data_IF_632589837586
#
_entry.id   IF_632589837586
#
_cell.length_a   1.000
_cell.length_b   1.000
_cell.length_c   1.000
_cell.angle_alpha   90.00
_cell.angle_beta   90.00
_cell.angle_gamma   90.00
#
_symmetry.space_group_name_H-M   'P 1'
#
loop_
_entity.id
_entity.type
_entity.pdbx_description
1 polymer ?
#
# COMPACT_ATOMS: atom_id res chain seq x y z
N UNK A 1 -18.44 -6.78 16.39
CA UNK A 1 -16.80 -6.99 15.80
C UNK A 1 -15.85 -5.94 16.91
N UNK A 2 -14.96 -5.79 17.69
CA UNK A 2 -14.08 -5.59 18.28
C UNK A 2 -13.15 -4.67 17.18
N UNK A 3 -13.32 -3.14 16.90
CA UNK A 3 -11.88 -2.15 16.28
C UNK A 3 -10.67 -3.03 16.80
N UNK A 4 -10.16 -3.37 15.58
CA UNK A 4 -8.40 -3.81 15.66
C UNK A 4 -7.76 -2.61 15.83
N UNK A 5 -7.53 -1.94 16.74
CA UNK A 5 -6.76 -0.37 16.98
C UNK A 5 -5.19 -0.84 16.56
N UNK A 6 -4.81 -0.88 15.15
CA UNK A 6 -3.57 -0.80 15.10
C UNK A 6 -3.08 0.42 16.29
N UNK A 7 -1.53 0.00 16.50
CA UNK A 7 -0.73 0.78 17.28
C UNK A 7 0.87 1.55 15.80
N UNK A 8 0.42 2.63 16.26
CA UNK A 8 1.60 3.37 16.00
C UNK A 8 2.83 3.97 16.56
N UNK A 9 4.26 4.05 16.71
CA UNK A 9 4.79 4.03 17.12
C UNK A 9 6.42 5.29 16.70
N UNK A 10 6.76 5.42 17.34
CA UNK A 10 8.25 6.52 16.90
C UNK A 10 9.16 6.18 17.88
N UNK A 11 10.06 5.59 16.27
CA UNK A 11 11.55 5.10 17.18
C UNK A 11 12.92 5.29 16.53
N UNK A 12 13.70 6.33 17.33
CA UNK A 12 14.75 6.46 16.98
C UNK A 12 15.93 6.47 17.94
N UNK A 13 17.13 6.32 17.45
CA UNK A 13 18.12 6.35 18.92
C UNK A 13 18.50 7.70 19.14
N UNK A 14 18.28 8.80 18.45
CA UNK A 14 18.55 10.01 19.37
C UNK A 14 19.28 10.21 20.15
N UNK A 15 20.16 10.15 19.77
CA UNK A 15 21.76 10.21 21.27
C UNK A 15 21.92 11.64 21.55
N UNK A 16 21.39 12.52 20.92
CA UNK A 16 20.88 13.97 21.54
C UNK A 16 20.41 13.66 22.91
N UNK A 17 19.47 12.82 23.05
CA UNK A 17 18.31 12.58 24.04
C UNK A 17 18.81 11.84 25.57
N UNK A 18 19.25 12.29 26.34
CA UNK A 18 19.76 11.68 27.76
C UNK A 18 18.77 10.97 28.10
N UNK A 19 17.45 10.54 27.64
CA UNK A 19 16.49 9.26 28.34
C UNK A 19 16.80 8.22 27.12
N UNK A 20 17.60 8.30 26.13
CA UNK A 20 17.47 7.21 24.79
C UNK A 20 18.41 6.20 25.31
N UNK A 21 18.36 4.63 25.93
CA UNK A 21 19.49 4.12 25.80
C UNK A 21 19.26 3.31 24.43
N UNK A 22 20.59 3.31 23.80
CA UNK A 22 21.09 3.38 22.44
C UNK A 22 21.14 1.08 22.36
N UNK A 23 21.52 0.64 23.65
CA UNK A 23 21.38 -0.61 23.95
C UNK A 23 20.18 -1.14 24.16
N UNK A 24 19.26 -0.34 24.46
CA UNK A 24 17.65 -0.83 24.70
C UNK A 24 17.72 -2.04 23.62
N UNK A 25 17.14 -3.56 24.27
CA UNK A 25 17.04 -4.51 22.84
C UNK A 25 15.67 -4.12 22.37
N UNK A 26 14.97 -3.37 23.24
CA UNK A 26 13.09 -3.77 22.47
C UNK A 26 13.19 -2.22 21.13
N UNK A 27 14.87 -1.47 21.37
CA UNK A 27 14.75 -0.18 20.43
C UNK A 27 15.39 -1.05 19.33
N UNK A 28 16.26 -1.88 19.74
CA UNK A 28 16.77 -2.45 18.62
C UNK A 28 16.35 -3.41 17.70
N UNK A 29 14.74 -3.79 18.51
CA UNK A 29 14.76 -5.40 17.81
C UNK A 29 13.22 -4.38 16.66
N UNK A 30 13.14 -3.04 17.00
CA UNK A 30 12.24 -2.34 16.46
C UNK A 30 12.54 -1.88 15.39
N UNK A 31 13.72 -1.57 15.35
CA UNK A 31 15.13 -0.84 14.41
C UNK A 31 15.15 -2.07 13.53
N UNK A 32 15.60 -3.05 13.86
CA UNK A 32 15.71 -4.35 12.70
C UNK A 32 14.63 -4.73 12.45
N UNK A 33 13.46 -4.89 12.80
CA UNK A 33 12.35 -4.90 12.42
C UNK A 33 11.93 -4.16 11.04
N UNK A 34 12.14 -2.74 11.46
CA UNK A 34 11.97 -1.46 10.21
C UNK A 34 13.25 -1.91 9.05
N UNK A 35 14.66 -2.44 9.72
CA UNK A 35 15.28 -2.69 8.54
C UNK A 35 15.10 -3.63 7.92
N UNK A 36 14.92 -4.70 7.81
CA UNK A 36 14.02 -5.99 7.67
C UNK A 36 13.03 -5.89 6.13
N UNK A 37 12.27 -4.48 6.78
CA UNK A 37 10.95 -4.64 6.10
C UNK A 37 11.71 -3.65 4.57
N UNK A 38 12.56 -2.86 4.97
CA UNK A 38 13.53 -2.08 4.11
C UNK A 38 13.58 -2.44 2.88
N UNK A 39 14.60 -3.25 3.51
CA UNK A 39 15.47 -4.63 2.53
C UNK A 39 14.10 -5.49 1.64
N UNK A 40 13.42 -5.99 2.56
CA UNK A 40 12.15 -6.68 1.77
C UNK A 40 11.27 -5.82 0.43
N UNK A 41 11.31 -4.97 0.79
CA UNK A 41 10.19 -4.31 0.38
C UNK A 41 11.18 -2.64 -1.06
N UNK A 42 12.04 -2.84 -0.29
CA UNK A 42 13.01 -2.05 -1.01
C UNK A 42 14.26 -2.38 -1.76
N UNK A 43 13.85 -3.62 -3.06
CA UNK A 43 15.14 -4.99 -3.48
C UNK A 43 16.10 -3.91 -3.76
N UNK A 44 16.08 -2.86 -4.69
CA UNK A 44 17.37 -1.48 -5.05
C UNK A 44 17.97 -1.12 -4.17
N UNK A 45 17.55 -1.60 -2.95
CA UNK A 45 18.72 -0.31 -1.80
C UNK A 45 19.31 -1.37 -1.14
N UNK A 46 20.59 -0.79 -1.20
CA UNK A 46 21.71 -1.62 -0.59
C UNK A 46 21.30 -2.04 1.00
N UNK A 47 21.47 -3.17 1.24
CA UNK A 47 21.30 -3.28 2.78
C UNK A 47 22.00 -2.78 3.69
N UNK A 48 23.08 -2.45 3.58
CA UNK A 48 23.80 -1.92 4.19
C UNK A 48 23.73 -0.41 4.24
N UNK A 49 22.86 0.78 3.00
CA UNK A 49 22.67 1.60 3.34
C UNK A 49 21.28 1.72 3.73
N UNK A 50 20.39 0.82 3.81
CA UNK A 50 19.13 0.69 4.62
C UNK A 50 19.55 0.82 6.04
N UNK A 51 20.83 0.07 6.43
CA UNK A 51 21.08 -0.29 7.94
C UNK A 51 21.18 1.27 8.33
N UNK A 52 22.64 1.42 7.57
CA UNK A 52 22.96 3.21 8.15
C UNK A 52 22.29 4.07 8.36
N UNK A 53 21.18 3.86 7.62
CA UNK A 53 19.75 5.07 7.71
C UNK A 53 19.43 5.10 9.07
N UNK A 54 18.56 3.74 8.68
CA UNK A 54 17.30 3.43 9.83
C UNK A 54 18.21 3.38 11.32
N UNK A 55 19.16 3.07 11.15
CA UNK A 55 20.58 3.26 12.89
C UNK A 55 20.85 4.63 13.16
N UNK A 56 20.77 5.99 11.65
CA UNK A 56 21.59 6.98 11.95
C UNK A 56 20.42 7.81 13.09
N UNK A 57 21.19 8.43 13.90
CA UNK A 57 20.71 8.78 14.88
C UNK A 57 20.04 10.47 14.74
N UNK A 58 19.96 10.57 13.88
CA UNK A 58 19.56 11.98 12.94
C UNK A 58 18.08 11.53 12.17
N UNK A 59 18.15 10.29 11.97
CA UNK A 59 16.92 9.68 11.34
C UNK A 59 15.90 9.15 12.46
N UNK A 60 14.43 9.29 12.25
CA UNK A 60 13.02 9.11 13.17
C UNK A 60 12.38 7.94 12.24
N UNK A 61 11.76 6.63 12.55
CA UNK A 61 11.08 5.80 12.01
C UNK A 61 9.53 5.76 12.42
N UNK A 62 8.81 5.91 11.47
CA UNK A 62 7.62 5.82 11.98
C UNK A 62 6.92 4.22 11.45
N UNK A 63 6.35 3.51 12.80
CA UNK A 63 6.20 1.91 12.28
C UNK A 63 4.69 2.26 12.62
N UNK A 64 4.30 1.28 11.98
CA UNK A 64 2.72 0.81 12.32
C UNK A 64 2.43 -1.11 12.81
N UNK A 65 1.74 -1.21 13.86
CA UNK A 65 1.97 -2.47 14.16
C UNK A 65 0.48 -2.87 14.42
N UNK A 66 0.65 -4.63 13.90
CA UNK A 66 -0.55 -5.16 14.40
C UNK A 66 -0.77 -5.74 16.13
N UNK A 67 -2.17 -5.26 16.20
CA UNK A 67 -2.59 -5.90 17.50
C UNK A 67 -2.36 -7.26 18.63
N UNK A 68 -2.18 -8.38 17.31
CA UNK A 68 -2.64 -9.52 17.70
C UNK A 68 -1.13 -10.57 18.35
N UNK A 69 -0.13 -9.79 17.71
CA UNK A 69 1.49 -10.94 17.39
C UNK A 69 2.36 -9.54 17.05
N UNK A 70 2.13 -8.20 16.86
CA UNK A 70 3.07 -7.16 16.61
C UNK A 70 3.79 -7.43 15.39
N UNK A 71 3.10 -7.78 14.32
CA UNK A 71 3.62 -7.68 12.73
C UNK A 71 3.68 -6.46 12.52
N UNK A 72 4.91 -6.23 11.95
CA UNK A 72 5.15 -4.50 11.12
C UNK A 72 4.79 -4.72 10.01
N UNK A 73 3.32 -3.56 9.80
CA UNK A 73 2.38 -3.48 8.82
C UNK A 73 2.95 -2.68 7.79
N UNK A 74 3.75 -1.57 8.01
CA UNK A 74 4.80 -0.33 7.61
C UNK A 74 5.02 0.59 8.17
N UNK A 75 6.24 1.11 7.84
CA UNK A 75 7.24 1.91 8.27
C UNK A 75 7.80 2.93 7.22
N UNK A 76 8.14 4.31 8.28
CA UNK A 76 8.16 5.47 6.97
C UNK A 76 9.85 5.89 8.03
N UNK A 77 10.92 5.66 7.34
CA UNK A 77 12.07 6.70 8.05
C UNK A 77 12.46 7.94 7.12
N UNK A 78 12.49 8.52 8.38
CA UNK A 78 12.65 10.00 8.09
C UNK A 78 14.01 10.90 8.56
N UNK A 79 14.40 12.24 7.83
CA UNK A 79 15.14 12.46 8.86
C UNK A 79 14.47 14.23 8.72
N UNK A 80 14.48 14.64 9.97
CA UNK A 80 14.19 15.82 10.33
C UNK A 80 15.09 16.82 10.04
N UNK A 81 14.82 18.06 9.64
CA UNK A 81 16.12 18.93 9.54
C UNK A 81 14.87 20.55 9.97
N UNK A 82 14.95 20.82 11.53
CA UNK A 82 14.49 21.44 12.61
C UNK A 82 14.25 22.92 12.05
N UNK A 83 15.70 23.45 11.92
CA UNK A 83 15.80 25.01 11.39
C UNK A 83 14.76 25.33 10.13
N UNK A 84 15.13 24.48 9.42
CA UNK A 84 14.46 24.33 7.61
C UNK A 84 13.01 24.25 7.83
N UNK A 85 12.39 23.53 9.11
CA UNK A 85 10.92 22.75 9.34
C UNK A 85 10.80 22.44 8.33
N UNK A 86 11.63 21.32 7.88
CA UNK A 86 11.64 20.16 6.74
C UNK A 86 11.74 18.86 6.58
N UNK A 87 11.35 17.84 6.03
CA UNK A 87 11.38 16.51 6.93
C UNK A 87 11.33 15.71 5.46
N UNK A 88 12.68 15.15 5.61
CA UNK A 88 13.16 14.41 4.64
C UNK A 88 12.79 12.46 4.65
N UNK A 89 11.89 11.91 3.94
CA UNK A 89 11.59 10.78 3.80
C UNK A 89 12.13 9.84 3.01
N UNK A 90 13.39 8.87 3.86
CA UNK A 90 14.13 8.22 3.23
C UNK A 90 13.73 7.15 2.83
N UNK A 91 12.98 6.33 3.46
CA UNK A 91 12.36 5.16 3.01
C UNK A 91 10.90 4.79 3.51
N UNK A 92 10.18 4.76 2.47
CA UNK A 92 8.43 3.97 2.88
C UNK A 92 8.09 2.90 2.35
N UNK A 93 8.04 1.73 3.17
CA UNK A 93 7.22 0.48 2.87
C UNK A 93 5.91 0.28 3.59
N UNK A 94 5.46 -0.75 2.74
CA UNK A 94 4.16 -1.85 3.26
C UNK A 94 4.59 -3.18 3.62
N UNK A 95 4.24 -3.76 4.00
CA UNK A 95 4.61 -5.40 4.17
C UNK A 95 3.71 -5.98 2.69
N UNK A 96 4.33 -6.60 1.86
CA UNK A 96 3.67 -6.93 1.22
C UNK A 96 2.05 -8.02 0.86
N UNK A 97 1.93 -8.65 2.02
CA UNK A 97 0.55 -9.07 2.39
C UNK A 97 -0.68 -8.79 2.73
N UNK A 98 -0.16 -7.15 3.10
CA UNK A 98 -0.99 -6.03 3.29
C UNK A 98 -1.34 -4.50 2.48
N UNK A 99 -0.71 -5.10 1.83
CA UNK A 99 -0.63 -4.15 -0.02
C UNK A 99 -2.20 -3.53 -0.24
N UNK A 100 -2.42 -2.69 -0.39
CA UNK A 100 -3.98 -2.24 -1.22
C UNK A 100 -5.24 -2.29 0.20
N UNK A 101 -4.56 -2.37 1.38
CA UNK A 101 -5.24 -2.33 2.66
C UNK A 101 -5.43 -0.90 2.80
N UNK A 102 -5.13 0.22 2.03
CA UNK A 102 -5.24 1.51 3.04
C UNK A 102 -3.94 1.92 3.76
N UNK A 103 -2.61 0.55 4.01
CA UNK A 103 -2.51 1.19 5.71
C UNK A 103 -0.71 2.37 5.22
N UNK A 104 -0.69 2.26 3.68
CA UNK A 104 0.40 3.18 3.51
C UNK A 104 -0.41 4.52 3.21
N UNK A 105 -1.62 5.25 3.33
CA UNK A 105 -2.59 6.09 3.40
C UNK A 105 -2.46 6.45 5.10
N UNK A 106 -3.00 5.45 5.97
CA UNK A 106 -2.87 5.62 7.11
C UNK A 106 -1.76 6.05 7.94
N UNK A 107 -0.43 5.24 7.59
CA UNK A 107 0.96 6.09 8.38
C UNK A 107 1.40 7.03 7.95
N UNK A 108 1.26 7.42 6.82
CA UNK A 108 1.57 9.01 5.82
C UNK A 108 0.67 10.06 6.47
N UNK A 109 -0.32 9.82 6.30
CA UNK A 109 -1.73 10.87 7.51
C UNK A 109 -1.50 10.84 8.87
N UNK A 110 -0.65 9.99 9.49
CA UNK A 110 -0.44 9.81 11.14
C UNK A 110 0.75 10.80 11.08
N UNK A 111 2.13 9.90 9.91
CA UNK A 111 3.26 11.09 10.04
C UNK A 111 2.75 12.31 10.24
N UNK A 112 2.01 12.55 9.21
CA UNK A 112 1.90 14.72 9.03
C UNK A 112 1.09 14.80 10.00
N UNK A 113 0.57 14.17 10.96
CA UNK A 113 -0.37 15.62 12.06
C UNK A 113 0.85 15.45 13.11
N UNK A 114 1.62 14.35 12.98
CA UNK A 114 2.48 14.35 14.23
C UNK A 114 3.44 15.53 14.09
N UNK A 115 4.45 15.56 12.20
CA UNK A 115 5.12 16.35 12.05
C UNK A 115 4.54 17.80 12.23
N UNK A 116 3.35 17.69 12.07
CA UNK A 116 2.43 19.53 12.21
C UNK A 116 2.58 19.57 13.88
N UNK A 117 2.02 18.92 14.59
CA UNK A 117 2.61 18.98 16.08
C UNK A 117 3.82 19.72 16.22
N UNK A 118 4.77 18.60 15.60
CA UNK A 118 6.57 19.06 16.06
C UNK A 118 7.06 20.50 15.05
N UNK A 119 6.11 20.98 14.18
CA UNK A 119 6.13 22.68 13.44
C UNK A 119 6.46 22.21 12.45
N UNK A 120 6.88 21.07 11.81
CA UNK A 120 7.39 21.27 10.31
C UNK A 120 6.31 21.52 9.12
N UNK A 121 6.61 22.38 8.27
CA UNK A 121 5.71 22.91 7.42
C UNK A 121 5.91 21.68 6.09
N UNK A 122 6.81 21.10 5.51
CA UNK A 122 7.04 20.33 4.21
C UNK A 122 7.76 18.91 4.79
N UNK A 123 7.33 18.28 3.58
CA UNK A 123 8.17 17.22 3.84
C UNK A 123 8.34 16.82 2.18
N UNK A 124 9.90 16.06 2.46
CA UNK A 124 10.34 15.74 0.65
C UNK A 124 10.60 14.76 1.15
N UNK A 125 10.78 14.08 -0.87
CA UNK A 125 11.39 12.96 -1.00
C UNK A 125 12.05 12.79 -2.28
N UNK A 126 12.84 11.60 -2.49
CA UNK A 126 13.36 11.24 -3.68
C UNK A 126 12.47 10.05 -4.03
N UNK A 127 11.72 10.20 -4.75
CA UNK A 127 10.25 9.23 -5.21
C UNK A 127 11.13 8.01 -6.45
N UNK A 128 10.84 6.86 -6.00
CA UNK A 128 11.34 6.16 -7.52
C UNK A 128 9.73 6.10 -8.07
N UNK A 129 10.29 5.46 -9.64
CA UNK A 129 8.73 5.98 -10.54
C UNK A 129 7.88 5.25 -9.97
N UNK A 130 7.88 3.80 -9.61
CA UNK A 130 6.20 3.20 -9.24
C UNK A 130 5.84 4.11 -8.17
N UNK A 131 6.45 4.38 -7.21
CA UNK A 131 5.73 5.43 -5.72
C UNK A 131 5.22 6.40 -6.45
N UNK A 132 5.63 7.37 -7.72
CA UNK A 132 5.22 8.48 -7.76
C UNK A 132 3.37 8.34 -7.82
N UNK A 133 2.75 7.56 -8.26
CA UNK A 133 1.27 7.70 -8.13
C UNK A 133 0.91 7.61 -5.99
N UNK A 134 1.60 6.93 -5.53
CA UNK A 134 1.46 6.63 -4.10
C UNK A 134 1.76 8.10 -3.62
N UNK A 135 3.04 8.60 -3.72
CA UNK A 135 3.08 10.10 -2.96
C UNK A 135 2.27 11.04 -3.59
N UNK A 136 1.83 11.35 -4.66
CA UNK A 136 0.98 11.73 -5.42
C UNK A 136 -0.47 11.70 -5.25
N UNK A 137 -1.21 10.07 -4.62
CA UNK A 137 -2.71 10.30 -3.76
C UNK A 137 -2.48 10.95 -2.46
N UNK A 138 -0.86 11.12 -1.82
CA UNK A 138 -0.90 11.00 -0.50
C UNK A 138 -0.63 12.99 -0.82
N UNK A 139 -1.19 13.24 -1.44
CA UNK A 139 -0.52 15.18 -1.85
C UNK A 139 0.82 15.52 -1.75
N UNK A 140 1.78 14.59 -2.25
CA UNK A 140 3.04 15.32 -3.42
C UNK A 140 2.51 15.81 -4.17
N UNK A 141 3.71 16.54 -4.77
CA UNK A 141 3.42 17.08 -6.35
C UNK A 141 5.17 17.17 -6.25
N UNK A 142 5.53 16.82 -7.75
CA UNK A 142 6.38 17.44 -8.37
C UNK A 142 7.01 18.61 -8.80
N UNK A 143 5.56 19.75 -8.52
CA UNK A 143 5.98 21.33 -8.74
C UNK A 143 6.56 21.43 -7.03
N UNK A 144 8.19 21.94 -7.24
CA UNK A 144 8.32 22.39 -6.07
C UNK A 144 8.40 23.56 -5.71
N UNK A 145 7.43 24.35 -4.31
CA UNK A 145 7.32 25.91 -3.87
C UNK A 145 9.12 25.98 -2.54
N UNK A 146 9.32 25.14 -2.63
CA UNK A 146 10.41 25.02 -1.35
C UNK A 146 11.79 25.81 -2.22
N UNK A 147 11.89 27.06 -0.94
CA UNK A 147 12.97 27.86 -1.68
C UNK A 147 14.36 26.90 -1.78
N UNK A 148 14.90 27.04 -3.03
CA UNK A 148 16.18 25.90 -3.19
C UNK A 148 17.09 25.70 -2.57
N UNK A 149 17.52 27.23 -1.64
CA UNK A 149 18.44 27.52 -0.58
C UNK A 149 18.42 26.11 0.89
N UNK A 150 17.21 26.00 0.81
CA UNK A 150 16.26 25.43 1.89
C UNK A 150 17.02 23.91 1.92
N UNK A 151 16.29 23.10 0.77
CA UNK A 151 16.70 21.44 0.33
C UNK A 151 18.21 21.09 -0.64
N UNK A 152 18.62 22.06 -1.28
CA UNK A 152 19.87 21.91 -2.28
C UNK A 152 21.06 21.19 -0.94
N UNK A 153 21.29 20.43 -1.44
CA UNK A 153 23.02 19.71 -0.90
C UNK A 153 22.29 19.22 0.91
N UNK A 154 21.52 19.44 1.17
CA UNK A 154 20.77 18.82 2.37
C UNK A 154 20.32 17.79 2.19
N UNK A 155 18.98 17.22 1.25
CA UNK A 155 18.54 16.20 0.91
C UNK A 155 19.29 15.31 -0.12
N UNK A 156 18.79 14.25 0.44
CA UNK A 156 19.88 13.06 -0.72
C UNK A 156 19.59 12.92 -1.97
N UNK A 157 20.04 12.59 -2.90
CA UNK A 157 19.95 12.09 -4.39
C UNK A 157 20.15 11.13 -4.43
N UNK A 158 18.68 10.96 -5.02
CA UNK A 158 18.66 9.28 -5.99
C UNK A 158 18.76 9.21 -7.23
N UNK A 159 19.37 8.33 -7.92
CA UNK A 159 19.56 8.40 -9.71
C UNK A 159 17.98 7.70 -9.97
N UNK A 160 17.47 8.22 -10.73
CA UNK A 160 16.36 7.76 -11.69
C UNK A 160 15.58 7.69 -10.72
N UNK A 161 15.11 8.42 -9.76
CA UNK A 161 13.99 9.20 -8.54
C UNK A 161 13.48 10.52 -8.97
N UNK A 162 12.41 10.59 -8.58
CA UNK A 162 11.73 11.77 -8.79
C UNK A 162 11.66 13.11 -7.37
N UNK A 163 12.44 14.19 -7.55
CA UNK A 163 12.02 14.71 -6.27
C UNK A 163 10.64 15.15 -6.05
N UNK A 164 9.87 15.11 -4.89
CA UNK A 164 8.59 15.54 -4.98
C UNK A 164 8.66 16.46 -3.31
N UNK A 165 7.54 17.08 -3.16
CA UNK A 165 7.10 17.99 -1.80
C UNK A 165 5.72 17.88 -1.69
N UNK A 166 5.68 17.54 -0.49
CA UNK A 166 4.21 17.79 -0.01
C UNK A 166 4.38 18.87 1.48
N UNK A 167 3.30 19.87 1.07
CA UNK A 167 3.27 20.54 1.81
C UNK A 167 2.37 20.64 2.97
N UNK A 168 2.28 21.22 4.21
CA UNK A 168 1.51 20.01 5.39
C UNK A 168 0.94 21.33 5.33
N UNK A 169 -0.65 21.18 6.15
CA UNK A 169 -1.07 22.10 6.35
C UNK A 169 -1.70 22.21 8.06
N UNK A 170 -1.76 22.94 9.12
CA UNK A 170 -1.49 22.81 10.28
C UNK A 170 -3.47 23.03 10.41
N UNK A 171 -4.24 23.74 9.99
CA UNK A 171 -6.01 23.60 9.77
C UNK A 171 -6.39 22.15 9.39
N UNK A 172 -5.50 20.72 9.15
CA UNK A 172 -6.02 20.09 8.63
C UNK A 172 -5.62 18.60 9.50
N UNK A 173 -6.48 17.86 9.89
CA UNK A 173 -6.49 16.55 10.52
C UNK A 173 -6.29 15.50 9.58
N UNK A 174 -5.04 15.16 8.94
CA UNK A 174 -4.68 14.74 8.04
C UNK A 174 -5.54 12.46 8.64
N UNK A 175 -5.08 12.11 9.62
CA UNK A 175 -5.65 10.81 9.91
C UNK A 175 -7.49 10.84 9.86
N UNK A 176 -8.46 12.31 9.81
CA UNK A 176 -9.40 12.54 10.08
C UNK A 176 -10.21 12.86 8.53
N UNK A 177 -9.02 12.97 7.59
CA UNK A 177 -9.51 13.74 6.53
C UNK A 177 -10.42 13.30 5.71
N UNK A 178 -10.63 11.63 5.56
CA UNK A 178 -11.90 10.78 4.83
C UNK A 178 -13.06 11.35 5.56
N UNK A 179 -12.97 11.48 7.13
CA UNK A 179 -14.37 11.95 7.51
C UNK A 179 -14.61 13.92 7.19
N UNK A 180 -13.88 14.26 7.42
CA UNK A 180 -14.13 15.80 7.20
C UNK A 180 -14.03 16.29 5.77
N UNK A 181 -13.83 15.51 5.06
CA UNK A 181 -14.35 15.55 3.11
C UNK A 181 -15.92 15.27 2.98
N UNK A 182 -16.31 14.20 3.89
CA UNK A 182 -17.41 13.95 3.41
C UNK A 182 -18.30 14.63 4.57
N UNK A 183 -18.22 15.26 5.74
CA UNK A 183 -18.54 16.11 5.92
C UNK A 183 -18.67 17.85 5.62
N UNK A 184 -17.77 18.24 4.79
CA UNK A 184 -17.95 18.64 4.06
C UNK A 184 -18.63 18.70 2.73
N UNK A 185 -18.92 17.64 2.16
CA UNK A 185 -19.70 17.22 1.21
C UNK A 185 -21.08 17.33 1.84
N UNK A 186 -21.20 16.51 2.69
CA UNK A 186 -22.62 17.17 3.00
C UNK A 186 -23.69 18.54 3.51
N UNK A 187 -22.29 19.35 3.52
CA UNK A 187 -22.52 20.79 4.24
C UNK A 187 -23.04 21.35 2.67
N UNK A 188 -22.20 21.20 1.42
CA UNK A 188 -22.56 21.81 0.12
C UNK A 188 -23.63 21.16 -0.39
N UNK A 189 -23.89 19.84 -0.26
CA UNK A 189 -25.01 18.76 -1.16
C UNK A 189 -26.65 19.89 0.00
N UNK A 190 -26.44 20.27 1.37
CA UNK A 190 -27.90 20.34 1.84
C UNK A 190 -27.65 21.92 1.47
N UNK A 191 -26.40 22.78 1.52
CA UNK A 191 -26.42 24.19 0.83
C UNK A 191 -27.55 24.00 -0.42
N UNK A 192 -27.18 22.88 -1.37
CA UNK A 192 -27.59 22.93 -2.69
C UNK A 192 -29.13 22.71 -3.09
N UNK A 193 -29.53 22.23 -1.84
CA UNK A 193 -31.10 21.59 -1.65
C UNK A 193 -30.90 19.81 -2.35
N UNK A 194 -29.81 19.73 -2.40
CA UNK A 194 -29.63 18.73 -2.79
C UNK A 194 -30.06 17.60 -1.62
N UNK A 195 -31.36 16.63 -1.45
CA UNK A 195 -31.19 16.01 -0.46
C UNK A 195 -30.91 14.78 -0.64
N UNK A 196 -29.63 14.46 -0.18
CA UNK A 196 -28.92 13.26 -0.46
C UNK A 196 -30.15 11.99 -0.04
N UNK A 197 -30.96 10.75 -0.43
CA UNK A 197 -31.72 10.00 -0.06
C UNK A 197 -30.51 9.33 0.95
N UNK A 198 -30.86 8.86 1.86
CA UNK A 198 -30.10 8.02 3.01
C UNK A 198 -29.73 7.03 2.52
N UNK A 199 -28.17 7.26 1.75
CA UNK A 199 -27.43 5.77 1.69
C UNK A 199 -27.30 5.17 3.44
N UNK A 200 -28.13 5.00 3.85
CA UNK A 200 -27.85 4.37 5.29
C UNK A 200 -26.48 4.42 5.25
N UNK A 201 -25.69 5.26 6.82
CA UNK A 201 -24.69 4.69 7.14
C UNK A 201 -24.22 4.19 8.39
N UNK A 202 -25.05 2.83 7.93
CA UNK A 202 -24.52 1.34 8.06
C UNK A 202 -23.67 1.01 7.22
N UNK A 203 -22.13 0.54 7.30
CA UNK A 203 -22.15 -0.47 6.42
C UNK A 203 -22.53 -1.77 6.12
N UNK A 204 -23.93 -1.98 6.19
CA UNK A 204 -24.42 -2.71 5.58
C UNK A 204 -23.68 -2.75 3.73
N UNK A 205 -22.82 -3.46 3.92
CA UNK A 205 -21.73 -4.45 2.57
C UNK A 205 -23.10 -3.94 1.77
N UNK A 206 -23.50 -3.44 0.91
CA UNK A 206 -24.69 -3.36 0.12
C UNK A 206 -24.75 -4.70 -0.77
N UNK A 207 -25.46 -5.75 0.20
CA UNK A 207 -25.27 -7.09 -0.21
C UNK A 207 -25.26 -7.57 -1.78
N UNK A 208 -26.24 -6.98 -2.34
CA UNK A 208 -26.25 -7.44 -3.57
C UNK A 208 -25.12 -6.69 -4.47
N UNK A 209 -24.74 -5.90 -4.07
CA UNK A 209 -23.22 -4.90 -5.26
C UNK A 209 -22.18 -6.09 -4.60
N UNK A 210 -21.55 -6.42 -3.16
CA UNK A 210 -20.84 -7.22 -2.74
C UNK A 210 -20.51 -8.39 -3.58
N UNK A 211 -21.84 -8.93 -3.44
CA UNK A 211 -22.24 -10.07 -3.94
C UNK A 211 -21.97 -10.38 -5.62
N UNK A 212 -22.36 -9.16 -6.11
CA UNK A 212 -21.96 -8.97 -7.50
C UNK A 212 -20.66 -9.08 -8.22
N UNK A 213 -19.62 -7.93 -7.06
CA UNK A 213 -18.29 -7.83 -6.96
C UNK A 213 -17.69 -9.18 -7.02
N UNK A 214 -18.27 -9.92 -5.69
CA UNK A 214 -17.83 -11.30 -5.57
C UNK A 214 -17.57 -11.91 -6.50
N UNK A 215 -18.78 -11.90 -7.15
CA UNK A 215 -19.00 -13.09 -7.95
C UNK A 215 -18.20 -12.90 -9.46
N UNK A 216 -18.60 -11.78 -10.17
CA UNK A 216 -17.61 -11.28 -10.83
C UNK A 216 -15.88 -11.53 -10.47
N UNK A 217 -15.63 -11.28 -8.78
CA UNK A 217 -14.07 -12.24 -9.21
C UNK A 217 -14.08 -13.83 -9.07
N UNK A 218 -15.21 -14.26 -8.84
CA UNK A 218 -14.73 -15.61 -8.46
C UNK A 218 -14.93 -16.14 -10.24
N UNK A 219 -15.63 -15.35 -11.18
CA UNK A 219 -15.99 -15.88 -12.36
C UNK A 219 -14.50 -15.79 -13.19
N UNK A 220 -13.99 -14.56 -12.96
CA UNK A 220 -12.90 -13.83 -13.69
C UNK A 220 -11.97 -15.25 -13.19
N UNK A 221 -11.40 -15.42 -11.92
CA UNK A 221 -10.49 -16.49 -11.54
C UNK A 221 -10.94 -18.07 -12.06
N UNK A 222 -11.87 -18.43 -12.09
CA UNK A 222 -12.07 -20.19 -12.46
C UNK A 222 -12.11 -19.72 -13.91
N UNK A 223 -12.63 -19.03 -14.72
CA UNK A 223 -12.37 -18.75 -15.99
C UNK A 223 -10.76 -19.15 -16.71
N UNK A 224 -10.04 -17.83 -15.92
CA UNK A 224 -8.57 -17.87 -16.34
C UNK A 224 -8.04 -19.14 -15.92
N UNK A 225 -8.04 -19.72 -14.33
CA UNK A 225 -8.02 -20.68 -14.13
C UNK A 225 -7.77 -21.99 -14.91
N UNK A 226 -8.85 -21.74 -15.09
CA UNK A 226 -9.26 -23.24 -16.56
C UNK A 226 -8.52 -23.31 -18.10
N UNK A 227 -7.54 -22.32 -18.23
CA UNK A 227 -6.58 -22.14 -19.64
C UNK A 227 -5.60 -22.54 -18.88
N UNK A 228 -4.40 -22.57 -20.04
CA UNK A 228 -3.30 -23.89 -19.89
C UNK A 228 -1.75 -22.88 -19.46
N UNK A 229 -2.58 -21.44 -19.59
CA UNK A 229 -1.07 -20.38 -19.47
C UNK A 229 -1.41 -19.99 -17.82
N UNK A 230 -2.26 -20.65 -17.07
CA UNK A 230 -2.82 -19.84 -15.82
C UNK A 230 -1.70 -20.92 -14.46
N UNK A 231 -1.74 -22.77 -15.22
CA UNK A 231 -1.21 -23.35 -14.14
C UNK A 231 -0.57 -23.20 -12.84
N UNK A 232 0.33 -22.76 -13.69
CA UNK A 232 1.90 -22.16 -12.46
C UNK A 232 1.19 -21.46 -11.42
N UNK A 233 0.01 -20.60 -11.81
CA UNK A 233 -0.31 -19.87 -10.63
C UNK A 233 -1.48 -20.55 -10.02
N UNK A 234 -1.72 -21.23 -9.57
CA UNK A 234 -2.92 -22.09 -9.24
C UNK A 234 -2.32 -22.93 -7.98
N UNK A 235 -1.46 -23.34 -7.69
CA UNK A 235 -0.72 -23.99 -6.57
C UNK A 235 0.75 -23.86 -6.40
N UNK A 236 0.74 -24.22 -4.97
CA UNK A 236 2.31 -24.31 -4.04
C UNK A 236 2.80 -25.33 -4.90
N UNK A 237 3.68 -24.26 -5.17
CA UNK A 237 5.07 -25.33 -6.43
C UNK A 237 6.06 -26.24 -5.42
N UNK A 238 6.00 -27.36 -5.05
CA UNK A 238 6.36 -28.38 -3.94
C UNK A 238 7.75 -28.54 -4.61
N UNK A 239 8.84 -27.82 -5.16
CA UNK A 239 10.09 -28.10 -5.38
C UNK A 239 11.07 -27.13 -4.47
N UNK A 240 12.22 -27.88 -4.17
CA UNK A 240 13.49 -27.54 -3.41
C UNK A 240 13.99 -26.69 -4.10
N UNK A 241 13.71 -26.22 -5.24
CA UNK A 241 14.15 -24.91 -5.97
C UNK A 241 13.31 -24.25 -6.79
N UNK A 242 12.10 -24.08 -6.44
CA UNK A 242 11.07 -22.87 -6.91
C UNK A 242 11.44 -21.96 -6.70
N UNK A 243 12.10 -21.10 -7.30
CA UNK A 243 12.33 -19.79 -7.14
C UNK A 243 11.37 -19.09 -6.92
N UNK A 244 11.23 -18.81 -5.68
CA UNK A 244 10.28 -17.23 -5.07
C UNK A 244 8.97 -16.89 -5.34
N UNK A 245 8.12 -17.82 -6.05
CA UNK A 245 6.61 -17.29 -5.66
C UNK A 245 6.39 -17.36 -4.84
N UNK A 246 6.62 -15.96 -3.97
CA UNK A 246 6.03 -15.42 -2.75
C UNK A 246 4.26 -15.60 -2.71
N UNK A 247 3.83 -16.13 -2.55
CA UNK A 247 2.53 -16.47 -1.74
C UNK A 247 1.64 -14.85 -1.90
N UNK A 248 0.95 -15.31 -3.39
CA UNK A 248 -0.35 -14.43 -4.34
C UNK A 248 -0.58 -14.98 -5.14
N UNK A 249 -1.39 -16.32 -5.32
CA UNK A 249 -1.69 -17.47 -6.53
C UNK A 249 -3.03 -17.10 -6.72
N UNK A 250 -3.70 -17.33 -7.60
CA UNK A 250 -5.31 -17.99 -8.01
C UNK A 250 -6.10 -18.05 -6.84
N UNK A 251 -5.39 -19.10 -5.99
CA UNK A 251 -6.25 -19.98 -4.92
C UNK A 251 -6.12 -18.71 -3.72
N UNK A 252 -5.84 -18.01 -2.78
CA UNK A 252 -5.60 -16.80 -2.15
C UNK A 252 -6.60 -16.03 -3.21
N UNK A 253 -6.36 -16.07 -4.48
CA UNK A 253 -7.31 -14.43 -4.97
C UNK A 253 -9.01 -15.40 -4.64
N UNK A 254 -9.05 -16.50 -4.61
CA UNK A 254 -10.54 -17.48 -4.43
C UNK A 254 -10.61 -16.87 -2.77
N UNK A 255 -9.42 -17.18 -2.08
CA UNK A 255 -10.44 -17.18 -0.40
C UNK A 255 -10.52 -15.81 -0.30
N UNK A 256 -10.09 -14.87 -1.09
CA UNK A 256 -10.26 -13.20 -0.67
C UNK A 256 -11.84 -13.09 -1.37
N UNK A 257 -12.07 -13.91 -2.28
CA UNK A 257 -13.11 -13.53 -3.10
C UNK A 257 -13.96 -14.09 -2.26
N UNK A 258 -14.11 -15.29 -1.70
CA UNK A 258 -15.35 -15.97 -0.92
C UNK A 258 -15.49 -14.85 0.31
N UNK A 259 -14.47 -13.86 1.04
CA UNK A 259 -14.21 -13.56 2.21
C UNK A 259 -14.72 -12.06 1.65
N UNK A 260 -15.53 -11.73 0.52
CA UNK A 260 -15.61 -10.25 0.11
C UNK A 260 -14.76 -9.29 0.76
N UNK A 261 -13.42 -9.83 0.15
CA UNK A 261 -11.98 -9.17 0.14
C UNK A 261 -12.40 -7.72 -0.84
N UNK A 262 -12.97 -8.15 -1.97
CA UNK A 262 -12.83 -7.33 -3.42
C UNK A 262 -14.33 -6.42 -3.26
N UNK A 263 -14.31 -5.32 -2.82
CA UNK A 263 -15.60 -3.89 -2.70
C UNK A 263 -15.13 -3.10 -3.59
N UNK A 264 -14.54 -3.25 -4.54
CA UNK A 264 -14.40 -2.44 -5.81
C UNK A 264 -13.46 -2.76 -6.64
N UNK A 265 -13.47 -2.88 -7.94
CA UNK A 265 -13.12 -3.51 -9.23
C UNK A 265 -11.57 -2.91 -9.16
N UNK A 266 -11.03 -1.48 -8.18
CA UNK A 266 -9.81 -1.44 -8.14
C UNK A 266 -8.88 -2.37 -7.33
N UNK A 267 -9.70 -3.05 -6.45
CA UNK A 267 -8.82 -3.71 -5.11
C UNK A 267 -8.60 -5.32 -6.21
N UNK A 268 -9.81 -5.83 -6.87
CA UNK A 268 -9.05 -6.95 -7.78
C UNK A 268 -8.24 -6.53 -8.63
N UNK A 269 -8.13 -5.59 -9.44
CA UNK A 269 -7.15 -4.87 -10.32
C UNK A 269 -6.25 -4.93 -9.92
N UNK A 270 -5.56 -4.11 -8.64
CA UNK A 270 -4.52 -4.50 -7.98
C UNK A 270 -3.54 -5.62 -7.41
N UNK A 271 -4.57 -6.35 -6.62
CA UNK A 271 -4.33 -7.54 -6.42
C UNK A 271 -3.93 -8.92 -7.65
N UNK A 272 -4.75 -8.38 -8.58
CA UNK A 272 -4.05 -9.09 -10.01
C UNK A 272 -2.42 -8.82 -10.40
N UNK A 273 -2.61 -7.27 -10.13
CA UNK A 273 -1.83 -7.22 -10.69
C UNK A 273 -0.08 -7.05 -10.36
N UNK A 274 -0.27 -7.48 -9.05
CA UNK A 274 0.65 -7.82 -7.88
C UNK A 274 1.12 -9.22 -8.30
N UNK A 275 0.46 -9.71 -8.93
CA UNK A 275 1.18 -11.53 -9.29
C UNK A 275 2.37 -11.14 -10.55
N UNK A 276 2.11 -10.28 -11.59
CA UNK A 276 2.94 -9.73 -12.13
C UNK A 276 4.15 -8.86 -11.95
N UNK A 277 3.68 -7.70 -11.31
CA UNK A 277 5.16 -7.12 -10.57
C UNK A 277 5.67 -7.87 -9.84
N UNK A 278 5.21 -8.88 -9.20
CA UNK A 278 5.92 -9.94 -8.32
C UNK A 278 7.13 -10.40 -9.68
N UNK A 279 6.73 -11.63 -10.61
CA UNK A 279 7.17 -12.18 -11.53
C UNK A 279 8.08 -11.06 -12.16
N UNK A 280 7.97 -9.72 -12.31
CA UNK A 280 9.06 -9.18 -12.74
C UNK A 280 10.00 -8.42 -11.89
N UNK A 281 9.68 -8.50 -10.33
CA UNK A 281 11.02 -7.90 -9.79
C UNK A 281 11.99 -9.68 -9.43
N UNK A 282 11.41 -10.30 -9.65
CA UNK A 282 12.28 -11.84 -9.35
C UNK A 282 12.72 -12.38 -10.36
N UNK A 283 11.85 -12.16 -11.62
CA UNK A 283 12.44 -12.75 -12.97
C UNK A 283 12.74 -12.07 -13.89
N UNK A 284 12.67 -10.94 -13.64
CA UNK A 284 12.97 -9.92 -14.77
C UNK A 284 11.83 -9.76 -15.74
N UNK A 285 11.86 -8.74 -16.77
CA UNK A 285 10.66 -8.71 -17.55
C UNK A 285 10.26 -9.40 -19.11
N UNK A 286 11.67 -10.07 -18.74
CA UNK A 286 12.04 -11.23 -20.40
C UNK A 286 11.56 -12.29 -19.99
N UNK A 287 11.79 -12.39 -19.00
CA UNK A 287 10.95 -14.42 -18.59
C UNK A 287 9.84 -14.65 -19.05
N UNK A 288 10.00 -15.86 -19.24
CA UNK A 288 8.81 -16.33 -19.59
C UNK A 288 7.25 -16.27 -18.53
N UNK A 289 7.87 -16.99 -17.54
CA UNK A 289 6.83 -16.57 -16.36
C UNK A 289 5.95 -15.60 -15.75
N UNK A 290 7.17 -14.56 -16.32
CA UNK A 290 6.59 -12.78 -16.69
C UNK A 290 5.30 -12.49 -17.33
N UNK A 291 6.21 -12.82 -18.54
CA UNK A 291 4.84 -12.84 -19.87
C UNK A 291 3.73 -13.34 -19.47
N UNK A 292 3.87 -14.50 -18.92
CA UNK A 292 2.36 -15.23 -18.34
C UNK A 292 1.60 -14.94 -17.72
N UNK A 293 2.16 -14.38 -16.44
CA UNK A 293 1.65 -13.81 -15.40
C UNK A 293 1.06 -12.48 -15.65
N UNK A 294 1.14 -11.43 -17.26
CA UNK A 294 0.96 -10.35 -17.79
C UNK A 294 -0.19 -10.97 -17.96
N UNK A 295 -0.46 -12.02 -18.96
CA UNK A 295 -1.54 -12.46 -19.66
C UNK A 295 -2.72 -13.10 -18.62
N UNK A 296 -2.17 -13.66 -17.76
CA UNK A 296 -3.04 -13.31 -16.31
C UNK A 296 -3.72 -12.54 -16.11
N UNK A 297 -3.28 -11.67 -15.55
CA UNK A 297 -3.53 -9.95 -15.09
C UNK A 297 -4.72 -9.74 -16.28
N UNK A 298 -3.97 -9.54 -17.38
CA UNK A 298 -4.88 -8.69 -18.40
C UNK A 298 -6.46 -9.51 -18.70
N UNK A 299 -5.93 -11.23 -18.76
CA UNK A 299 -7.65 -11.85 -18.82
C UNK A 299 -8.49 -11.58 -17.70
N UNK A 300 -7.66 -11.66 -16.55
CA UNK A 300 -8.93 -11.57 -15.45
C UNK A 300 -9.41 -9.75 -15.16
N UNK A 301 -8.76 -9.09 -15.79
CA UNK A 301 -9.09 -7.82 -15.67
C UNK A 301 -10.29 -8.15 -16.67
N UNK A 302 -10.26 -8.58 -18.10
CA UNK A 302 -11.56 -8.83 -19.04
C UNK A 302 -12.60 -9.55 -18.19
N UNK A 303 -12.25 -10.63 -17.64
CA UNK A 303 -13.65 -11.70 -17.25
C UNK A 303 -14.13 -10.85 -16.32
N UNK A 304 -13.42 -10.35 -15.78
CA UNK A 304 -14.02 -9.41 -14.40
C UNK A 304 -14.89 -8.60 -14.89
N UNK A 305 -15.02 -7.62 -16.18
CA UNK A 305 -15.07 -6.64 -16.41
C UNK A 305 -16.64 -7.31 -17.49
N UNK A 306 -16.41 -8.26 -18.19
CA UNK A 306 -17.47 -9.06 -18.34
C UNK A 306 -18.81 -9.99 -17.79
N UNK A 307 -18.03 -10.34 -16.48
CA UNK A 307 -19.28 -11.11 -15.51
C UNK A 307 -19.80 -10.11 -14.87
N UNK A 308 -18.91 -8.47 -14.27
CA UNK A 308 -19.30 -7.77 -13.50
C UNK A 308 -20.77 -7.11 -14.37
N UNK A 309 -20.44 -6.93 -15.44
CA UNK A 309 -21.62 -5.91 -16.85
C UNK A 309 -22.86 -7.75 -17.02
N UNK A 310 -22.25 -8.45 -17.09
CA UNK A 310 -23.37 -9.68 -17.67
C UNK A 310 -24.26 -9.72 -16.22
N UNK A 311 -24.00 -9.22 -14.64
CA UNK A 311 -24.70 -9.87 -13.41
C UNK A 311 -24.44 -11.25 -13.65
N UNK A 312 -23.14 -11.85 -13.56
CA UNK A 312 -22.95 -13.23 -13.64
C UNK A 312 -23.48 -13.57 -12.35
N UNK A 313 -24.30 -15.03 -11.78
CA UNK A 313 -24.99 -15.12 -10.47
C UNK A 313 -23.36 -16.45 -10.60
N UNK A 314 -24.13 -16.77 -8.78
CA UNK A 314 -23.34 -17.93 -8.76
C UNK A 314 -23.57 -19.39 -9.47
N UNK A 315 -24.88 -19.65 -9.85
CA UNK A 315 -25.66 -20.44 -10.59
C UNK A 315 -25.14 -20.53 -12.22
N UNK A 316 -24.43 -19.48 -12.35
CA UNK A 316 -23.79 -19.11 -13.49
C UNK A 316 -22.38 -19.93 -13.97
N UNK A 317 -21.55 -19.82 -13.23
CA UNK A 317 -20.64 -20.20 -12.96
C UNK A 317 -20.55 -22.19 -13.33
N UNK A 318 -21.47 -22.73 -13.43
CA UNK A 318 -21.71 -23.73 -13.47
C UNK A 318 -22.51 -24.44 -14.42
N UNK A 319 -22.90 -23.34 -15.88
CA UNK A 319 -23.36 -23.36 -17.20
C UNK A 319 -22.18 -23.65 -18.56
N UNK A 320 -20.92 -22.38 -17.85
CA UNK A 320 -20.30 -22.32 -19.01
C UNK A 320 -19.12 -23.98 -19.29
N UNK A 321 -19.01 -24.44 -18.31
CA UNK A 321 -18.48 -25.92 -17.71
C UNK A 321 -19.05 -27.17 -19.13
N UNK A 322 -20.28 -26.86 -19.55
CA UNK A 322 -20.56 -27.73 -20.51
C UNK A 322 -21.03 -27.35 -21.58
N UNK A 323 -20.23 -26.67 -22.45
CA UNK A 323 -20.11 -26.06 -23.56
C UNK A 323 -18.98 -25.89 -24.67
N UNK A 324 -17.81 -26.67 -23.46
CA UNK A 324 -16.61 -27.17 -24.11
C UNK A 324 -16.36 -28.60 -24.04
N UNK A 325 -17.06 -29.28 -24.76
CA UNK A 325 -16.96 -30.50 -25.53
C UNK A 325 -16.03 -30.68 -26.74
#
# INVERSE_FOLDING_TARGET
MSQQVSKFEFVSLDLDNPSTNPYNPKLLIKLTMAKDLFCSELPRMPKDYVTRLVFNPYHTTCMLFENSENPLLGAICYRRFKPEKLAEIAFCAVASTRKYMGIGAKIMNYLKDQLILDGYTDIVTYADNSAIEYFSKCGFSKKIYLQENIWHGRVKHYDGATFVQCKLYSGIKYSEVGKLVQDQRMIILKRLGITMNQCSQEIVDDLPELDRLKNAALYAIMQVSGQNNSTVFIQEMQLEWAVNIVWNDLSLMIEKAKQYFYRTRGIFKEHSKSIHERCVNYNGDTAQITKLAKQVHEQLLICFDKAYEQKLGADDLIFDLVRVE
#
